data_IF_959770656248
#
_entry.id   IF_959770656248
#
_cell.length_a   1.000
_cell.length_b   1.000
_cell.length_c   1.000
_cell.angle_alpha   90.00
_cell.angle_beta   90.00
_cell.angle_gamma   90.00
#
_symmetry.space_group_name_H-M   'P 1'
#
loop_
_entity.id
_entity.type
_entity.pdbx_description
1 polymer ?
#
# COMPACT_ATOMS: atom_id res chain seq x y z
N UNK A 1 -35.29 8.63 25.04
CA UNK A 1 -35.61 9.15 23.54
C UNK A 1 -34.56 10.40 22.76
N UNK A 2 -34.08 9.22 22.10
CA UNK A 2 -32.70 10.08 21.27
C UNK A 2 -33.35 10.78 19.67
N UNK A 3 -32.95 11.85 19.67
CA UNK A 3 -33.35 13.14 19.16
C UNK A 3 -32.84 12.26 17.26
N UNK A 4 -34.08 12.36 16.28
CA UNK A 4 -32.80 11.83 15.09
C UNK A 4 -31.80 12.88 14.25
N UNK A 5 -30.40 12.12 14.38
CA UNK A 5 -29.54 12.91 14.51
C UNK A 5 -30.17 13.51 12.72
N UNK A 6 -29.95 14.96 12.06
CA UNK A 6 -29.90 15.16 10.76
C UNK A 6 -28.78 14.75 10.44
N UNK A 7 -28.69 14.00 9.23
CA UNK A 7 -27.79 13.87 8.20
C UNK A 7 -26.91 15.18 7.94
N UNK A 8 -25.71 15.51 8.23
CA UNK A 8 -24.60 16.35 8.47
C UNK A 8 -24.62 16.33 6.72
N UNK A 9 -24.66 17.49 5.79
CA UNK A 9 -24.35 17.60 4.59
C UNK A 9 -22.92 17.47 4.19
N UNK A 10 -22.49 17.01 3.28
CA UNK A 10 -21.17 16.70 3.18
C UNK A 10 -20.85 18.26 2.44
N UNK A 11 -19.90 19.26 3.12
CA UNK A 11 -19.53 20.61 2.77
C UNK A 11 -17.92 20.87 2.05
N UNK A 12 -17.47 20.00 1.63
CA UNK A 12 -16.12 19.40 0.84
C UNK A 12 -16.59 18.58 -0.37
N UNK A 13 -15.99 18.79 -1.37
CA UNK A 13 -16.13 18.27 -3.31
C UNK A 13 -14.51 17.96 -3.30
N UNK A 14 -14.23 16.78 -3.64
CA UNK A 14 -12.60 16.62 -3.91
C UNK A 14 -13.02 15.95 -5.34
N UNK A 15 -12.21 16.56 -6.70
CA UNK A 15 -12.42 15.89 -7.80
C UNK A 15 -10.76 15.29 -8.18
N UNK A 16 -11.30 13.63 -8.88
CA UNK A 16 -10.30 12.90 -9.10
C UNK A 16 -9.75 13.44 -10.91
N UNK A 17 -8.71 12.98 -11.03
CA UNK A 17 -8.07 12.86 -12.39
C UNK A 17 -9.03 12.95 -13.31
N UNK A 18 -9.83 12.11 -13.50
CA UNK A 18 -11.19 10.99 -14.62
C UNK A 18 -12.10 12.37 -14.19
N UNK A 19 -12.35 13.60 -13.70
CA UNK A 19 -13.08 14.26 -13.19
C UNK A 19 -14.44 13.71 -12.62
N UNK A 20 -14.33 13.18 -11.53
CA UNK A 20 -15.26 12.60 -11.01
C UNK A 20 -14.96 13.23 -9.76
N UNK A 21 -16.48 13.46 -8.98
CA UNK A 21 -16.50 14.88 -7.84
C UNK A 21 -17.21 13.68 -6.66
N UNK A 22 -16.22 13.70 -5.49
CA UNK A 22 -16.89 13.40 -4.32
C UNK A 22 -16.75 13.95 -2.77
N UNK A 23 -18.30 14.42 -3.13
CA UNK A 23 -18.31 15.07 -1.52
C UNK A 23 -18.33 14.07 -0.29
N UNK A 24 -17.44 14.94 0.54
CA UNK A 24 -16.86 14.16 1.63
C UNK A 24 -17.16 15.01 2.65
N UNK A 25 -17.03 15.04 4.14
CA UNK A 25 -16.77 16.03 4.93
C UNK A 25 -15.62 16.31 5.16
N UNK A 26 -15.47 17.70 5.54
CA UNK A 26 -14.09 18.15 6.06
C UNK A 26 -13.70 17.93 6.68
N UNK A 27 -14.52 17.63 7.81
CA UNK A 27 -13.41 17.47 9.13
C UNK A 27 -13.10 15.70 8.88
N UNK A 28 -13.19 14.64 8.33
CA UNK A 28 -12.97 13.60 8.19
C UNK A 28 -11.22 13.86 7.63
N UNK A 29 -11.19 14.71 6.60
CA UNK A 29 -10.25 15.23 5.87
C UNK A 29 -8.83 15.79 6.99
N UNK A 30 -9.75 17.02 7.99
CA UNK A 30 -8.97 17.78 8.79
C UNK A 30 -8.42 16.30 9.74
N UNK A 31 -9.17 15.41 9.94
CA UNK A 31 -8.88 14.68 11.14
C UNK A 31 -7.54 14.03 10.90
N UNK A 32 -7.20 13.42 9.84
CA UNK A 32 -6.53 12.52 8.69
C UNK A 32 -5.56 12.75 7.94
N UNK A 33 -5.61 14.20 7.76
CA UNK A 33 -3.98 14.86 6.92
C UNK A 33 -4.31 16.55 7.46
N UNK A 34 -2.72 16.30 7.72
CA UNK A 34 -2.06 17.59 8.40
C UNK A 34 -2.02 18.97 6.61
N UNK A 35 -2.05 18.38 5.64
CA UNK A 35 -1.86 18.67 4.49
C UNK A 35 -3.58 19.68 4.65
N UNK A 36 -4.53 18.95 4.20
CA UNK A 36 -5.69 19.06 4.07
C UNK A 36 -6.44 19.68 5.48
N UNK A 37 -5.92 19.79 6.79
CA UNK A 37 -6.51 21.01 7.66
C UNK A 37 -6.19 22.06 7.25
N UNK A 38 -4.40 22.36 7.15
CA UNK A 38 -3.95 23.57 6.97
C UNK A 38 -4.42 24.25 5.94
N UNK A 39 -4.72 23.85 4.67
CA UNK A 39 -5.14 23.84 3.21
C UNK A 39 -6.72 24.59 3.44
N UNK A 40 -7.53 24.36 4.27
CA UNK A 40 -9.22 24.05 4.85
C UNK A 40 -8.83 25.42 5.62
N UNK A 41 -7.94 25.79 6.48
CA UNK A 41 -8.06 26.55 7.27
C UNK A 41 -7.50 27.86 6.75
N UNK A 42 -6.67 27.88 5.54
CA UNK A 42 -6.31 28.86 4.78
C UNK A 42 -7.60 29.90 4.12
N UNK A 43 -7.75 31.09 4.97
CA UNK A 43 -8.66 31.98 4.00
C UNK A 43 -8.88 32.28 2.87
N UNK A 44 -9.89 31.99 1.71
CA UNK A 44 -9.82 31.89 0.62
C UNK A 44 -10.07 30.21 -0.34
N UNK A 45 -9.78 29.48 0.66
CA UNK A 45 -10.14 28.01 0.11
C UNK A 45 -11.52 27.41 0.00
N UNK A 46 -12.71 28.17 0.48
CA UNK A 46 -13.54 27.68 0.84
C UNK A 46 -14.93 27.45 -0.14
N UNK A 47 -14.75 27.15 -1.11
CA UNK A 47 -15.32 27.54 -2.02
C UNK A 47 -15.23 26.39 -3.48
N UNK A 48 -14.11 26.42 -3.71
CA UNK A 48 -13.69 25.52 -5.00
C UNK A 48 -13.32 24.24 -4.35
N UNK A 49 -13.63 23.01 -5.34
CA UNK A 49 -13.47 21.24 -5.48
C UNK A 49 -11.98 21.29 -5.14
N UNK A 50 -11.85 20.38 -4.63
CA UNK A 50 -10.01 20.51 -4.26
C UNK A 50 -9.64 19.31 -5.15
N UNK A 51 -8.52 19.87 -6.27
CA UNK A 51 -8.38 18.16 -7.10
C UNK A 51 -7.40 17.38 -6.22
N UNK A 52 -7.59 16.34 -6.50
CA UNK A 52 -6.73 14.98 -6.13
C UNK A 52 -6.41 14.09 -7.08
N UNK A 53 -4.67 14.14 -7.42
CA UNK A 53 -3.99 13.87 -8.29
C UNK A 53 -4.02 11.73 -8.60
N UNK A 54 -5.37 11.58 -8.49
CA UNK A 54 -5.86 10.03 -8.14
C UNK A 54 -7.21 9.84 -8.73
N UNK A 55 -7.24 8.24 -9.54
CA UNK A 55 -8.28 8.17 -10.37
C UNK A 55 -9.29 8.37 -9.39
N UNK A 56 -10.94 8.23 -9.83
CA UNK A 56 -11.96 8.07 -9.07
C UNK A 56 -12.07 6.90 -8.25
N UNK A 57 -11.53 5.66 -8.80
CA UNK A 57 -11.32 4.71 -8.52
C UNK A 57 -10.18 4.77 -7.34
N UNK A 58 -9.34 4.82 -7.43
CA UNK A 58 -8.28 5.01 -6.27
C UNK A 58 -8.65 6.28 -5.24
N UNK A 59 -9.39 7.26 -5.56
CA UNK A 59 -9.72 8.36 -4.53
C UNK A 59 -10.82 7.60 -3.95
N UNK A 60 -11.55 6.51 -4.31
CA UNK A 60 -13.05 5.45 -3.52
C UNK A 60 -12.23 5.18 -2.54
N UNK A 61 -11.28 4.37 -3.03
CA UNK A 61 -11.08 3.24 -1.80
C UNK A 61 -9.80 4.06 -1.17
N UNK A 62 -9.52 5.15 -1.38
CA UNK A 62 -8.99 5.92 0.12
C UNK A 62 -9.71 6.54 0.83
N UNK A 63 -10.89 6.69 0.32
CA UNK A 63 -11.80 7.46 1.07
C UNK A 63 -12.63 6.37 2.09
N UNK A 64 -12.77 5.13 1.43
CA UNK A 64 -13.76 4.06 2.34
C UNK A 64 -12.05 3.96 3.23
N UNK A 65 -10.60 3.79 3.17
CA UNK A 65 -10.05 3.25 3.81
C UNK A 65 -10.02 4.43 5.21
N UNK A 66 -10.75 5.67 4.96
CA UNK A 66 -10.46 6.59 5.75
C UNK A 66 -11.55 5.88 6.83
N UNK A 67 -12.23 6.00 6.26
CA UNK A 67 -14.27 6.24 6.84
C UNK A 67 -14.35 4.72 7.13
N UNK A 68 -14.06 3.91 6.31
CA UNK A 68 -14.76 1.83 6.90
C UNK A 68 -13.43 0.79 7.55
N UNK A 69 -13.82 0.36 8.18
CA UNK A 69 -13.14 -0.78 8.30
C UNK A 69 -12.57 -2.30 7.46
N UNK A 70 -14.20 -1.87 6.65
CA UNK A 70 -14.45 -3.15 6.25
C UNK A 70 -13.71 -2.70 4.81
N UNK A 71 -12.55 -2.90 3.91
CA UNK A 71 -12.33 -2.29 2.46
C UNK A 71 -11.68 -3.57 1.81
N UNK A 72 -11.90 -3.61 0.92
CA UNK A 72 -11.29 -4.49 -0.32
C UNK A 72 -9.68 -3.81 -0.23
N UNK A 73 -8.93 -4.77 -0.13
CA UNK A 73 -7.50 -4.62 -0.46
C UNK A 73 -7.88 -3.91 -2.09
N UNK A 74 -6.66 -3.35 -2.24
CA UNK A 74 -6.20 -2.80 -3.73
C UNK A 74 -5.64 -4.63 -4.29
N UNK A 75 -6.78 -4.50 -5.25
CA UNK A 75 -6.44 -5.61 -6.91
C UNK A 75 -5.03 -6.12 -7.04
N UNK A 76 -3.98 -4.96 -7.13
CA UNK A 76 -2.77 -5.07 -8.11
C UNK A 76 -1.64 -4.15 -7.30
N UNK A 77 -0.40 -4.67 -7.32
CA UNK A 77 0.80 -3.72 -7.17
C UNK A 77 0.43 -2.40 -7.39
N UNK A 78 0.54 -1.47 -8.64
CA UNK A 78 0.27 -0.53 -8.86
C UNK A 78 -0.53 0.68 -8.29
N UNK A 79 -2.05 0.06 -7.90
CA UNK A 79 -2.93 0.85 -6.99
C UNK A 79 -2.32 0.75 -5.55
N UNK A 80 -1.69 -0.32 -4.63
CA UNK A 80 -1.25 -0.35 -3.63
C UNK A 80 0.44 0.62 -3.57
N UNK A 81 0.97 1.21 -4.40
CA UNK A 81 1.78 1.95 -4.32
C UNK A 81 1.03 3.50 -4.78
N UNK A 82 0.48 3.69 -5.45
CA UNK A 82 -0.29 4.98 -5.93
C UNK A 82 -1.02 5.79 -4.49
N UNK A 83 -1.61 4.55 -4.27
CA UNK A 83 -2.29 5.11 -2.58
C UNK A 83 -1.55 5.00 -1.63
N UNK A 84 -0.30 4.81 -1.15
CA UNK A 84 0.98 5.11 -0.47
C UNK A 84 1.26 6.31 -0.72
N UNK A 85 1.67 6.35 -2.23
CA UNK A 85 2.05 7.48 -2.70
C UNK A 85 1.20 9.35 -2.14
N UNK A 86 0.09 8.92 -2.17
CA UNK A 86 -1.25 9.62 -1.94
C UNK A 86 -1.32 10.11 -0.77
N UNK A 87 -0.78 8.64 0.42
CA UNK A 87 -0.78 9.32 2.18
C UNK A 87 0.12 10.16 2.00
N UNK A 88 1.21 9.83 1.58
CA UNK A 88 3.02 10.43 1.84
C UNK A 88 2.65 12.12 1.11
N UNK A 89 2.04 11.63 -0.03
CA UNK A 89 2.01 13.82 -0.84
C UNK A 89 1.03 14.60 0.68
N UNK A 90 -0.38 13.87 0.72
CA UNK A 90 -1.27 14.83 1.70
C UNK A 90 -0.92 14.32 3.20
N UNK A 91 -0.09 13.82 3.64
CA UNK A 91 0.00 13.28 5.23
C UNK A 91 -1.06 12.48 5.79
N UNK A 92 -1.78 11.46 4.90
CA UNK A 92 -2.29 10.80 5.91
C UNK A 92 -1.43 9.71 6.61
N UNK A 93 -0.88 10.16 7.85
CA UNK A 93 -0.18 8.82 8.49
C UNK A 93 -1.40 7.35 9.19
N UNK A 94 -2.59 8.03 9.10
CA UNK A 94 -3.41 6.67 9.85
C UNK A 94 -3.70 5.66 9.03
N UNK A 95 -3.77 6.52 7.83
CA UNK A 95 -4.30 5.28 6.50
C UNK A 95 -2.99 4.82 6.04
N UNK A 96 -1.92 5.61 6.03
CA UNK A 96 -0.71 4.93 5.60
C UNK A 96 -0.09 3.65 6.43
N UNK A 97 -0.50 3.60 7.94
CA UNK A 97 -0.11 2.73 8.87
C UNK A 97 -1.32 1.53 8.43
N UNK A 98 -2.57 1.86 8.31
CA UNK A 98 -4.04 0.69 8.02
C UNK A 98 -3.45 0.17 6.90
N UNK A 99 -2.84 0.66 5.90
CA UNK A 99 -2.53 0.04 4.33
C UNK A 99 -1.18 -0.99 4.21
N UNK A 100 -0.42 -0.30 5.43
CA UNK A 100 1.04 -1.27 5.36
C UNK A 100 0.22 -2.50 6.38
N UNK A 101 -0.48 -2.40 7.52
CA UNK A 101 -0.94 -3.55 7.85
C UNK A 101 -1.78 -4.25 7.57
N UNK A 102 -2.48 -3.91 6.55
CA UNK A 102 -3.19 -4.52 5.52
C UNK A 102 -2.20 -4.97 4.35
N UNK A 103 -1.60 -4.64 3.63
CA UNK A 103 -0.42 -5.22 2.97
C UNK A 103 0.95 -6.31 3.89
N UNK A 104 0.29 -6.24 5.21
CA UNK A 104 1.03 -7.73 6.21
C UNK A 104 0.18 -8.48 6.04
N UNK A 105 -0.97 -8.46 5.87
CA UNK A 105 -2.24 -9.44 5.62
C UNK A 105 -2.01 -10.33 4.28
N UNK A 106 -1.92 -9.27 3.40
CA UNK A 106 -1.59 -9.65 1.92
C UNK A 106 -0.80 -10.64 1.40
N UNK A 107 0.56 -9.98 2.38
CA UNK A 107 1.60 -11.05 2.37
C UNK A 107 1.82 -12.78 2.40
N UNK A 108 0.27 -13.11 3.43
CA UNK A 108 0.11 -14.12 3.50
C UNK A 108 -0.43 -14.80 2.22
N UNK A 109 -1.55 -14.17 1.17
CA UNK A 109 -2.33 -14.82 0.10
C UNK A 109 -1.53 -13.98 -1.44
N UNK A 110 -0.18 -13.72 -1.31
CA UNK A 110 0.73 -13.28 -2.74
C UNK A 110 1.79 -12.61 -1.95
N UNK A 111 2.83 -13.54 -1.75
CA UNK A 111 3.68 -13.33 -1.12
C UNK A 111 4.86 -12.54 -2.12
N UNK A 112 4.12 -12.76 -3.31
CA UNK A 112 5.45 -12.30 -4.54
C UNK A 112 4.77 -10.31 -4.85
N UNK A 113 3.72 -10.28 -4.80
CA UNK A 113 3.26 -8.96 -5.12
C UNK A 113 3.84 -8.19 -3.63
N UNK A 114 3.34 -8.98 -2.85
CA UNK A 114 3.73 -8.22 -1.71
C UNK A 114 5.44 -7.84 -1.30
N UNK A 115 6.24 -8.76 -1.64
CA UNK A 115 7.56 -8.17 -1.80
C UNK A 115 7.83 -6.91 -2.96
N UNK A 116 7.21 -7.39 -4.20
CA UNK A 116 7.32 -6.17 -4.81
C UNK A 116 7.21 -4.98 -4.26
N UNK A 117 5.85 -4.74 -4.13
CA UNK A 117 5.52 -3.56 -3.55
C UNK A 117 6.20 -2.95 -2.27
N UNK A 118 7.01 -4.04 -1.40
CA UNK A 118 7.64 -3.84 0.07
C UNK A 118 9.01 -3.19 -0.90
N UNK A 119 9.40 -3.45 -2.18
CA UNK A 119 10.91 -3.16 -2.56
C UNK A 119 10.78 -1.34 -3.01
N UNK A 120 9.75 -1.25 -3.49
CA UNK A 120 9.22 0.35 -3.38
C UNK A 120 8.98 0.92 -2.67
N UNK A 121 8.55 0.74 -1.91
CA UNK A 121 8.76 1.46 0.10
C UNK A 121 9.38 1.26 1.23
N UNK A 122 10.81 0.46 0.46
CA UNK A 122 11.99 0.77 1.64
C UNK A 122 11.53 -0.33 2.65
N UNK A 123 10.36 -1.12 2.61
CA UNK A 123 10.04 -1.48 3.88
C UNK A 123 10.13 -3.41 4.10
N UNK A 124 11.52 -3.32 4.50
CA UNK A 124 12.53 -4.65 4.64
C UNK A 124 11.63 -5.28 6.00
N UNK A 125 11.42 -5.15 6.23
CA UNK A 125 10.27 -5.56 7.85
C UNK A 125 9.25 -6.80 7.17
N UNK A 126 8.69 -6.28 6.20
CA UNK A 126 7.55 -6.80 5.57
C UNK A 126 7.83 -7.37 4.14
N UNK A 127 9.08 -6.84 3.46
CA UNK A 127 9.80 -7.97 2.59
C UNK A 127 10.16 -9.44 3.26
N UNK A 128 11.06 -9.07 4.39
CA UNK A 128 11.26 -10.55 4.78
C UNK A 128 10.15 -11.30 5.09
N UNK A 129 9.20 -10.48 5.96
CA UNK A 129 7.94 -11.79 6.42
C UNK A 129 7.07 -11.84 5.17
N UNK A 130 7.69 -11.60 3.53
CA UNK A 130 6.83 -12.03 2.11
C UNK A 130 8.07 -13.17 2.19
N UNK A 131 9.43 -13.11 2.12
CA UNK A 131 10.19 -14.37 1.63
C UNK A 131 9.97 -15.38 2.70
N UNK A 132 9.92 -15.30 4.01
CA UNK A 132 9.30 -16.48 4.50
C UNK A 132 8.19 -17.08 4.35
N UNK A 133 7.16 -16.80 3.47
CA UNK A 133 6.03 -17.39 2.75
C UNK A 133 6.35 -17.79 1.74
N UNK A 134 7.23 -17.55 0.68
CA UNK A 134 7.65 -17.92 -0.30
C UNK A 134 7.40 -19.43 -0.68
N UNK A 135 7.41 -20.31 0.54
CA UNK A 135 7.40 -22.08 0.12
C UNK A 135 6.18 -22.14 0.76
N UNK A 136 5.46 -21.57 1.45
CA UNK A 136 4.11 -21.80 2.22
C UNK A 136 3.10 -21.77 1.39
N UNK A 137 2.72 -21.49 0.06
CA UNK A 137 1.48 -21.30 -0.81
C UNK A 137 1.86 -23.16 -1.58
N UNK A 138 1.01 -23.80 -0.78
CA UNK A 138 0.61 -25.19 -1.07
C UNK A 138 -0.16 -25.12 -2.47
N UNK A 139 0.20 -24.60 -3.83
CA UNK A 139 -0.43 -24.83 -4.83
C UNK A 139 0.30 -24.06 -5.95
N UNK A 140 0.78 -22.64 -5.58
CA UNK A 140 1.81 -22.14 -6.66
C UNK A 140 2.88 -23.18 -6.59
N UNK A 141 3.29 -23.04 -8.33
CA UNK A 141 4.95 -23.43 -8.27
C UNK A 141 6.00 -23.02 -7.24
N UNK A 142 6.43 -23.63 -6.49
CA UNK A 142 7.70 -22.92 -5.67
C UNK A 142 8.20 -21.73 -6.61
N UNK A 143 8.74 -20.44 -6.10
CA UNK A 143 9.13 -19.56 -6.87
C UNK A 143 10.47 -20.01 -7.08
N UNK A 144 10.98 -20.72 -8.48
CA UNK A 144 12.13 -21.12 -8.72
C UNK A 144 12.58 -20.17 -9.37
N UNK A 145 13.33 -19.07 -8.31
CA UNK A 145 14.44 -17.99 -9.04
C UNK A 145 15.34 -18.24 -11.07
N UNK A 146 15.82 -19.64 -10.41
CA UNK A 146 16.35 -19.84 -11.73
C UNK A 146 15.48 -19.33 -13.14
N UNK A 147 14.00 -20.07 -13.04
CA UNK A 147 12.96 -19.91 -13.99
C UNK A 147 12.07 -18.57 -13.74
N UNK A 148 12.56 -17.74 -13.59
CA UNK A 148 11.89 -16.53 -13.29
C UNK A 148 11.70 -15.91 -14.75
N UNK A 149 10.38 -16.21 -14.92
CA UNK A 149 10.13 -14.93 -16.51
C UNK A 149 10.38 -13.18 -16.36
N UNK A 150 11.68 -13.05 -17.10
CA UNK A 150 12.12 -11.37 -17.47
C UNK A 150 10.63 -10.19 -16.63
N UNK A 151 9.63 -10.53 -17.20
CA UNK A 151 8.53 -9.39 -16.62
C UNK A 151 8.73 -9.69 -15.14
N UNK A 152 8.52 -11.09 -14.51
CA UNK A 152 8.51 -10.77 -13.00
C UNK A 152 9.67 -10.22 -12.17
N UNK A 153 10.80 -10.59 -12.68
CA UNK A 153 12.44 -10.06 -12.38
C UNK A 153 11.50 -8.57 -12.55
N UNK A 154 11.30 -8.14 -13.15
CA UNK A 154 11.14 -6.16 -13.60
C UNK A 154 10.32 -5.75 -12.38
N UNK A 155 9.74 -6.54 -11.56
CA UNK A 155 8.51 -6.03 -10.26
C UNK A 155 8.98 -5.15 -9.30
N UNK A 156 9.89 -6.35 -8.32
CA UNK A 156 10.78 -5.60 -7.78
C UNK A 156 12.09 -4.39 -8.35
N UNK A 157 12.20 -3.36 -7.01
CA UNK A 157 13.50 -2.72 -7.48
C UNK A 157 14.52 -3.70 -7.37
N UNK A 158 15.69 -2.97 -8.11
CA UNK A 158 17.17 -3.77 -8.66
C UNK A 158 17.76 -4.61 -6.88
N UNK A 159 18.22 -3.38 -6.44
CA UNK A 159 18.71 -3.68 -5.11
C UNK A 159 17.82 -5.07 -4.06
N UNK A 160 16.39 -4.92 -4.09
CA UNK A 160 15.58 -5.72 -3.67
C UNK A 160 16.11 -7.28 -4.31
N UNK A 161 15.60 -7.54 -5.51
CA UNK A 161 15.72 -8.13 -6.36
C UNK A 161 17.22 -8.97 -6.49
N UNK A 162 18.31 -8.36 -6.05
CA UNK A 162 19.87 -8.60 -6.15
C UNK A 162 19.64 -9.28 -4.59
N UNK A 163 19.35 -8.39 -3.70
CA UNK A 163 19.23 -8.79 -2.19
C UNK A 163 19.07 -10.23 -1.98
N UNK A 164 17.32 -10.77 -2.87
CA UNK A 164 16.94 -12.14 -2.56
C UNK A 164 17.75 -13.12 -3.56
N UNK A 165 18.40 -12.49 -4.52
CA UNK A 165 19.39 -13.76 -4.95
C UNK A 165 20.33 -13.89 -4.79
N UNK A 166 20.85 -13.49 -4.25
CA UNK A 166 22.11 -13.41 -3.04
C UNK A 166 21.92 -14.59 -1.94
N UNK A 167 20.77 -13.66 -1.28
CA UNK A 167 20.27 -14.55 0.26
C UNK A 167 20.08 -16.18 -0.25
N UNK A 168 19.03 -16.20 -1.36
CA UNK A 168 19.03 -17.51 -1.72
C UNK A 168 20.53 -18.52 -2.29
N UNK A 169 21.41 -17.56 -2.65
CA UNK A 169 22.51 -18.78 -3.13
C UNK A 169 23.12 -19.16 -1.56
N UNK A 170 23.57 -18.04 -0.98
CA UNK A 170 24.10 -18.39 0.30
C UNK A 170 23.38 -19.81 0.96
N UNK A 171 21.80 -19.46 0.91
CA UNK A 171 21.60 -20.53 1.61
C UNK A 171 21.18 -22.10 0.74
N UNK A 172 21.25 -22.41 -0.22
CA UNK A 172 21.42 -23.35 -1.10
C UNK A 172 22.09 -24.27 -0.73
N UNK A 173 23.90 -24.00 0.16
CA UNK A 173 24.24 -25.42 -0.06
C UNK A 173 24.47 -25.33 1.90
N UNK A 174 23.19 -24.46 2.51
CA UNK A 174 23.17 -24.35 4.14
C UNK A 174 22.48 -25.86 4.25
N UNK A 175 22.37 -26.14 5.59
CA UNK A 175 21.85 -27.48 6.38
C UNK A 175 19.90 -27.11 5.90
N UNK A 176 19.59 -26.05 6.02
CA UNK A 176 18.16 -25.73 5.99
C UNK A 176 18.03 -24.57 4.31
N UNK A 177 17.85 -25.00 3.49
CA UNK A 177 17.27 -24.81 2.40
C UNK A 177 16.50 -23.69 2.12
N UNK A 178 15.75 -23.70 3.35
CA UNK A 178 14.15 -22.79 3.52
C UNK A 178 14.29 -21.22 3.01
N UNK A 179 13.04 -20.98 2.62
CA UNK A 179 13.05 -19.23 2.46
C UNK A 179 12.77 -18.44 4.08
N UNK A 180 12.82 -19.31 5.23
CA UNK A 180 12.67 -18.84 6.51
C UNK A 180 14.46 -18.57 6.13
N UNK A 181 14.95 -19.30 6.75
CA UNK A 181 16.48 -19.35 6.38
C UNK A 181 16.89 -17.86 5.20
N UNK A 182 16.46 -17.68 3.79
CA UNK A 182 17.02 -16.79 3.54
C UNK A 182 15.75 -15.39 3.53
N UNK A 183 15.19 -15.41 4.61
CA UNK A 183 14.77 -14.30 4.86
C UNK A 183 14.97 -13.69 6.45
N UNK A 184 15.63 -14.33 7.20
CA UNK A 184 16.48 -13.79 7.88
C UNK A 184 18.11 -13.12 7.68
N UNK A 185 18.66 -13.55 6.73
CA UNK A 185 19.77 -12.95 5.77
C UNK A 185 19.12 -11.84 5.17
N UNK A 186 18.15 -11.85 4.81
CA UNK A 186 17.93 -11.39 3.25
C UNK A 186 18.05 -9.64 3.90
N UNK A 187 18.50 -8.47 2.58
CA UNK A 187 19.01 -7.33 2.95
C UNK A 187 19.09 -6.81 1.60
N UNK A 188 18.55 -5.57 1.09
CA UNK A 188 18.83 -5.43 -0.07
C UNK A 188 20.37 -5.04 -0.55
N UNK A 189 20.30 -4.95 -1.91
CA UNK A 189 22.22 -4.50 -2.32
C UNK A 189 22.25 -3.30 -2.21
N UNK A 190 23.19 -2.86 -1.52
CA UNK A 190 23.38 -1.10 -2.05
C UNK A 190 24.51 -0.48 -3.06
#
# INVERSE_FOLDING_TARGET
MCSPAKAVKADLTLTSTDNQEFQVHSYHCKAHSTVLRDMLESPGLNESAIPIDATGRELRLFLNLMTRWEVLNPSDSATWLRLLELCDKYDFYLVRRRLKQRLRVYSYKSPWDAFCITSHLDELDIAKKAIKRFGSLTGQKDIELGRMPFQMATQPTLPYLLGLLHGRNLVAHSDDPSWAAVSEIFYPAT
#
